data_IF_605645469331
#
_entry.id   IF_605645469331
#
_cell.length_a   1.000
_cell.length_b   1.000
_cell.length_c   1.000
_cell.angle_alpha   90.00
_cell.angle_beta   90.00
_cell.angle_gamma   90.00
#
_symmetry.space_group_name_H-M   'P 1'
#
loop_
_entity.id
_entity.type
_entity.pdbx_description
1 polymer ?
#
# COMPACT_ATOMS: atom_id res chain seq x y z
N UNK A 1 6.80 -4.49 -33.13
CA UNK A 1 5.48 -5.02 -32.15
C UNK A 1 6.63 -5.01 -31.00
N UNK A 2 6.25 -4.45 -29.97
CA UNK A 2 6.81 -4.72 -28.59
C UNK A 2 6.47 -5.79 -27.86
N UNK A 3 6.96 -6.91 -27.48
CA UNK A 3 6.16 -8.21 -26.93
C UNK A 3 5.64 -7.92 -25.72
N UNK A 4 4.52 -7.43 -25.64
CA UNK A 4 4.01 -7.46 -23.84
C UNK A 4 4.36 -8.55 -23.40
N UNK A 5 5.34 -9.08 -22.50
CA UNK A 5 5.52 -9.95 -22.00
C UNK A 5 3.82 -10.08 -20.89
N UNK A 6 3.23 -11.11 -20.64
CA UNK A 6 1.83 -11.39 -20.36
C UNK A 6 1.96 -10.39 -18.62
N UNK A 7 1.71 -9.08 -17.92
CA UNK A 7 1.87 -8.88 -16.79
C UNK A 7 1.12 -10.11 -15.92
N UNK A 8 2.27 -11.06 -15.41
CA UNK A 8 1.39 -11.81 -14.28
C UNK A 8 0.53 -11.12 -13.48
N UNK A 9 -0.90 -11.61 -13.53
CA UNK A 9 -1.96 -10.46 -12.37
C UNK A 9 -1.41 -10.75 -10.76
N UNK A 10 -0.98 -10.11 -10.44
CA UNK A 10 -0.75 -10.13 -8.76
C UNK A 10 -2.15 -9.89 -8.47
N UNK A 11 -2.39 -10.96 -7.46
CA UNK A 11 -3.35 -11.05 -6.27
C UNK A 11 -3.15 -11.05 -5.24
N UNK A 12 -3.79 -10.24 -4.19
CA UNK A 12 -3.44 -10.28 -3.01
C UNK A 12 -3.59 -11.66 -2.29
N UNK A 13 -3.84 -12.47 -2.01
CA UNK A 13 -4.25 -13.87 -1.80
C UNK A 13 -3.04 -14.57 -1.91
N UNK A 14 -2.11 -14.13 -2.86
CA UNK A 14 -0.63 -14.97 -2.74
C UNK A 14 0.08 -14.67 -1.66
N UNK A 15 -0.04 -13.83 -0.72
CA UNK A 15 0.72 -13.02 0.16
C UNK A 15 -0.08 -13.54 1.54
N UNK A 16 0.95 -13.34 2.76
CA UNK A 16 0.99 -13.38 3.51
C UNK A 16 0.08 -11.95 4.00
N UNK A 17 -1.31 -12.11 4.51
CA UNK A 17 -1.77 -10.57 4.67
C UNK A 17 -2.69 -10.97 5.70
N UNK A 18 -3.35 -9.67 6.90
CA UNK A 18 -4.32 -9.55 7.25
C UNK A 18 -5.22 -8.22 6.78
N UNK A 19 -6.40 -8.75 7.47
CA UNK A 19 -7.35 -7.33 6.66
C UNK A 19 -7.61 -6.99 8.30
N UNK A 20 -7.34 -5.60 8.13
CA UNK A 20 -6.99 -4.75 9.74
C UNK A 20 -8.55 -4.18 9.52
N UNK A 21 -9.20 -3.60 8.20
CA UNK A 21 -10.50 -2.93 8.34
C UNK A 21 -10.98 -3.17 6.94
N UNK A 22 -12.63 -3.30 6.73
CA UNK A 22 -13.23 -3.46 5.82
C UNK A 22 -14.51 -2.33 5.87
N UNK A 23 -14.74 -2.05 4.38
CA UNK A 23 -16.03 -1.38 4.04
C UNK A 23 -16.17 0.20 4.65
N UNK A 24 -14.91 0.56 4.59
CA UNK A 24 -14.53 1.91 5.89
C UNK A 24 -14.43 3.19 4.91
N UNK A 25 -14.36 4.28 5.34
CA UNK A 25 -14.31 5.33 4.62
C UNK A 25 -12.93 5.44 4.49
N UNK A 26 -12.45 6.77 3.55
CA UNK A 26 -10.74 6.80 3.36
C UNK A 26 -10.19 7.98 4.64
N UNK A 27 -10.94 8.14 5.55
CA UNK A 27 -10.72 8.87 6.47
C UNK A 27 -10.56 7.74 7.80
N UNK A 28 -10.96 6.85 7.80
CA UNK A 28 -11.07 5.83 8.91
C UNK A 28 -9.63 4.94 8.11
N UNK A 29 -9.57 4.69 7.01
CA UNK A 29 -8.30 3.90 6.56
C UNK A 29 -6.69 4.95 7.10
N UNK A 30 -6.51 6.25 6.87
CA UNK A 30 -6.03 6.62 7.07
C UNK A 30 -5.45 6.90 8.75
N UNK A 31 -6.85 7.54 9.19
CA UNK A 31 -5.88 6.83 10.73
C UNK A 31 -5.82 5.89 11.21
N UNK A 32 -6.20 4.70 10.85
CA UNK A 32 -5.81 3.38 11.37
C UNK A 32 -4.66 2.80 11.38
N UNK A 33 -4.04 3.64 9.84
CA UNK A 33 -3.13 3.09 9.42
C UNK A 33 -1.67 4.25 10.01
N UNK A 34 -2.23 5.47 10.63
CA UNK A 34 -1.75 6.50 11.65
C UNK A 34 -1.66 5.69 13.03
N UNK A 35 -2.18 5.33 13.24
CA UNK A 35 -2.26 4.64 14.40
C UNK A 35 -1.61 3.17 15.01
N UNK A 36 -1.52 2.19 13.25
CA UNK A 36 -0.57 0.82 13.23
C UNK A 36 1.04 1.36 12.60
N UNK A 37 1.18 2.45 12.50
CA UNK A 37 2.35 2.47 11.95
C UNK A 37 3.51 3.51 12.74
N UNK A 38 4.59 3.21 12.33
CA UNK A 38 6.10 4.18 13.16
C UNK A 38 5.74 5.42 11.88
N UNK A 39 5.87 4.84 10.56
CA UNK A 39 5.89 6.03 9.85
C UNK A 39 4.48 5.82 8.90
N UNK A 40 4.40 7.08 8.06
CA UNK A 40 3.21 6.65 7.49
C UNK A 40 3.69 8.06 5.77
N UNK A 41 3.18 7.60 4.96
CA UNK A 41 3.42 8.10 3.76
C UNK A 41 2.10 8.34 2.88
N UNK A 42 2.16 9.95 2.33
CA UNK A 42 0.82 9.66 1.46
C UNK A 42 1.44 10.07 0.07
N UNK A 43 0.92 8.46 -0.64
CA UNK A 43 1.86 8.51 -2.37
C UNK A 43 0.70 8.50 -3.30
N UNK A 44 1.16 9.04 -4.71
CA UNK A 44 0.06 9.32 -5.46
C UNK A 44 -0.33 7.89 -5.83
N UNK A 45 -1.63 7.88 -6.53
CA UNK A 45 -1.79 6.04 -7.08
C UNK A 45 -1.30 5.49 -8.15
N UNK A 46 -1.29 4.27 -8.58
CA UNK A 46 -0.18 4.22 -9.26
C UNK A 46 1.38 3.33 -8.92
N UNK A 47 1.39 3.65 -7.34
CA UNK A 47 2.68 2.67 -6.76
C UNK A 47 2.10 1.50 -6.19
N UNK A 48 3.16 0.51 -6.45
CA UNK A 48 2.94 -1.10 -6.54
C UNK A 48 3.45 -1.39 -5.08
N UNK A 49 2.62 -1.81 -4.36
CA UNK A 49 3.15 -2.54 -3.10
C UNK A 49 3.31 -4.47 -3.28
N UNK A 50 4.83 -4.97 -3.56
CA UNK A 50 4.67 -5.96 -4.15
C UNK A 50 3.82 -6.38 -5.56
N UNK A 51 3.78 -5.48 -6.59
CA UNK A 51 2.80 -5.54 -7.68
C UNK A 51 1.18 -5.87 -7.23
N UNK A 52 0.91 -5.40 -6.37
CA UNK A 52 -0.51 -5.09 -6.07
C UNK A 52 -0.17 -3.12 -6.05
N UNK A 53 -1.04 -2.89 -6.95
CA UNK A 53 -1.48 -1.44 -7.82
C UNK A 53 -2.21 -0.61 -6.62
N UNK A 54 -1.63 0.51 -6.11
CA UNK A 54 -2.68 1.33 -5.36
C UNK A 54 -3.81 2.12 -6.15
N UNK A 55 -4.89 2.30 -5.82
CA UNK A 55 -5.72 2.94 -6.44
C UNK A 55 -6.59 4.26 -5.53
N UNK A 56 -6.33 5.15 -6.06
CA UNK A 56 -6.88 6.23 -5.32
C UNK A 56 -6.13 7.44 -5.93
N UNK A 57 -6.57 8.48 -5.68
CA UNK A 57 -5.86 9.63 -6.12
C UNK A 57 -4.17 10.03 -4.86
N UNK A 58 -4.51 9.85 -3.99
CA UNK A 58 -3.64 9.45 -2.94
C UNK A 58 -4.18 8.57 -1.68
N UNK A 59 -2.82 8.01 -1.55
CA UNK A 59 -3.09 6.73 -0.61
C UNK A 59 -2.30 6.57 0.62
N UNK A 60 -2.55 6.53 1.66
CA UNK A 60 -2.00 6.08 3.30
C UNK A 60 -1.11 4.71 2.92
N UNK A 61 0.13 4.86 3.14
CA UNK A 61 1.13 3.33 3.22
C UNK A 61 1.70 3.52 4.51
N UNK A 62 1.84 3.28 5.51
CA UNK A 62 2.49 2.69 6.54
C UNK A 62 3.68 1.89 7.02
N UNK A 63 4.49 1.85 7.69
CA UNK A 63 5.58 0.72 8.16
C UNK A 63 5.47 0.67 9.57
N UNK A 64 5.64 -0.63 10.08
CA UNK A 64 5.87 -1.13 11.39
C UNK A 64 6.54 -1.99 11.40
N UNK A 65 8.03 -1.84 11.91
CA UNK A 65 8.74 -2.84 12.14
C UNK A 65 8.88 -3.46 10.45
N UNK A 66 9.00 -4.96 10.46
CA UNK A 66 9.09 -5.39 8.63
C UNK A 66 7.34 -5.41 8.15
N UNK A 67 6.36 -4.27 8.58
CA UNK A 67 5.30 -4.52 7.98
C UNK A 67 4.70 -3.78 7.49
N UNK A 68 4.29 -3.88 6.13
CA UNK A 68 3.13 -2.95 5.30
C UNK A 68 2.31 -2.93 5.23
N UNK A 69 1.14 -1.73 5.58
CA UNK A 69 -0.51 -1.39 6.35
C UNK A 69 -0.72 -0.06 5.36
N UNK A 70 -1.25 -0.96 3.98
CA UNK A 70 -1.94 0.30 3.38
C UNK A 70 -3.46 0.37 2.81
N UNK A 71 -3.84 1.06 2.61
CA UNK A 71 -5.16 1.07 1.69
C UNK A 71 -5.47 0.62 0.51
N UNK A 72 -6.10 -0.54 0.17
CA UNK A 72 -6.42 -1.34 -0.69
C UNK A 72 -8.43 -0.83 -1.17
N UNK A 73 -8.39 -1.03 -2.73
CA UNK A 73 -10.08 -0.80 -3.11
C UNK A 73 -9.95 -2.07 -3.10
N UNK A 74 -11.54 -2.70 -3.49
CA UNK A 74 -12.03 -3.94 -3.79
C UNK A 74 -13.09 -3.20 -4.62
N UNK A 75 -13.10 -3.61 -6.14
CA UNK A 75 -14.35 -3.05 -7.00
C UNK A 75 -15.79 -2.75 -6.18
N UNK A 76 -16.23 -4.70 -6.13
CA UNK A 76 -17.36 -4.67 -5.14
C UNK A 76 -17.33 -4.35 -3.71
N UNK A 77 -16.42 -4.11 -2.88
CA UNK A 77 -16.53 -3.95 -1.38
C UNK A 77 -16.18 -2.65 -0.70
N UNK A 78 -15.99 -1.93 -1.68
CA UNK A 78 -15.02 -0.92 -1.48
C UNK A 78 -13.63 -0.49 -0.46
N UNK A 79 -13.57 -0.18 0.47
CA UNK A 79 -11.95 -0.16 1.12
C UNK A 79 -11.99 -0.59 2.14
N UNK A 80 -10.66 -0.77 1.97
CA UNK A 80 -10.11 -1.86 3.08
C UNK A 80 -8.25 -1.54 3.84
N UNK A 81 -8.25 -1.95 4.71
CA UNK A 81 -7.08 -1.57 5.13
C UNK A 81 -6.51 -3.28 5.40
N UNK A 82 -5.36 -3.31 4.80
CA UNK A 82 -4.17 -4.43 4.54
C UNK A 82 -3.19 -4.65 5.15
N UNK A 83 -2.74 -5.34 5.78
CA UNK A 83 -1.27 -5.60 6.22
C UNK A 83 -0.44 -6.46 6.02
N UNK A 84 0.07 -6.88 5.36
CA UNK A 84 1.37 -7.48 4.50
C UNK A 84 2.37 -7.76 5.85
N UNK A 85 3.06 -8.86 6.08
CA UNK A 85 3.69 -9.55 7.02
C UNK A 85 5.19 -9.20 6.74
N UNK A 86 6.14 -8.97 7.57
CA UNK A 86 7.96 -9.26 7.03
C UNK A 86 8.31 -9.47 5.81
N UNK A 87 8.22 -8.08 4.96
CA UNK A 87 8.52 -7.14 4.32
C UNK A 87 9.54 -6.80 4.47
N UNK A 88 10.63 -6.49 4.48
CA UNK A 88 11.26 -5.75 4.93
C UNK A 88 12.25 -5.04 4.18
N UNK A 89 12.13 -6.28 2.45
CA UNK A 89 13.38 -5.47 1.59
C UNK A 89 12.47 -4.76 0.54
N UNK A 90 11.08 -5.37 1.16
CA UNK A 90 10.32 -4.06 0.09
C UNK A 90 9.73 -3.04 0.52
N UNK A 91 9.77 -2.53 2.43
CA UNK A 91 9.87 -1.25 2.46
C UNK A 91 11.20 -0.73 2.39
N UNK A 92 12.44 -1.48 2.43
CA UNK A 92 13.42 -0.76 2.08
C UNK A 92 13.76 -0.54 0.86
N UNK A 93 13.28 -0.75 -0.25
CA UNK A 93 12.85 -0.31 -1.81
C UNK A 93 11.92 1.12 -1.71
N UNK A 94 10.85 0.58 -1.28
CA UNK A 94 9.43 1.83 -1.29
C UNK A 94 10.60 2.90 -0.47
N UNK A 95 10.74 3.08 0.66
CA UNK A 95 11.13 4.16 1.46
C UNK A 95 12.31 5.31 -0.26
N UNK A 96 13.73 3.86 -0.80
CA UNK A 96 14.19 4.58 -1.52
C UNK A 96 13.34 5.41 -2.45
N UNK A 97 12.05 4.99 -3.64
CA UNK A 97 11.61 5.40 -4.34
C UNK A 97 11.06 6.83 -3.68
N UNK A 98 10.29 6.72 -2.49
CA UNK A 98 9.44 7.40 -1.77
C UNK A 98 10.48 9.04 -1.67
N UNK A 99 12.00 8.94 -1.45
CA UNK A 99 12.52 9.46 -1.15
C UNK A 99 12.93 10.52 -2.29
N UNK A 100 12.47 9.68 -3.31
CA UNK A 100 13.24 10.24 -4.95
C UNK A 100 12.03 11.30 -5.23
N UNK A 101 10.60 10.91 -5.71
CA UNK A 101 9.54 11.48 -5.63
C UNK A 101 8.93 12.61 -4.68
N UNK A 102 8.86 13.97 -5.84
CA UNK A 102 8.05 15.31 -4.32
C UNK A 102 6.75 14.79 -4.30
N UNK A 103 6.03 14.10 -5.24
CA UNK A 103 4.36 13.93 -4.59
C UNK A 103 4.46 13.23 -3.61
N UNK A 104 4.96 12.36 -2.99
CA UNK A 104 4.91 12.05 -1.53
C UNK A 104 5.10 12.35 -0.49
N UNK A 105 4.66 12.02 0.56
CA UNK A 105 4.41 13.26 1.44
C UNK A 105 4.27 12.09 2.95
N UNK A 106 5.62 12.48 3.65
CA UNK A 106 5.63 11.91 4.88
C UNK A 106 4.54 12.47 5.85
N UNK A 107 3.53 11.81 6.18
CA UNK A 107 2.50 12.52 7.60
C UNK A 107 3.03 11.69 8.81
N UNK A 108 3.60 10.87 8.97
CA UNK A 108 4.02 10.43 10.73
C UNK A 108 5.26 9.82 10.16
#
# INVERSE_FOLDING_TARGET
MKNIKGTKMVCLSEYDFDILLKNATLKECETLIKERSEEVYLVPGGYAVKGIILMGATVPVGFSGNDIIFQFIKPCFGLFVIRLRNEAEVIRRLRDQYKKDKNVKKIK
#
